data_IF_331337426683
#
_entry.id   IF_331337426683
#
_cell.length_a   1.000
_cell.length_b   1.000
_cell.length_c   1.000
_cell.angle_alpha   90.00
_cell.angle_beta   90.00
_cell.angle_gamma   90.00
#
_symmetry.space_group_name_H-M   'P 1'
#
loop_
_entity.id
_entity.type
_entity.pdbx_description
1 polymer ?
#
# COMPACT_ATOMS: atom_id res chain seq x y z
N UNK A 1 30.48 5.16 -71.31
CA UNK A 1 30.63 4.66 -70.25
C UNK A 1 29.53 4.55 -69.02
N UNK A 2 28.10 4.55 -69.15
CA UNK A 2 27.24 4.99 -68.28
C UNK A 2 27.38 4.42 -67.24
N UNK A 3 27.26 4.61 -65.99
CA UNK A 3 27.56 4.09 -64.29
C UNK A 3 26.19 4.28 -64.12
N UNK A 4 25.00 3.14 -63.67
CA UNK A 4 23.88 3.20 -63.67
C UNK A 4 24.17 2.99 -61.85
N UNK A 5 23.91 3.82 -61.47
CA UNK A 5 23.56 3.74 -59.73
C UNK A 5 21.94 3.01 -59.32
N UNK A 6 22.20 1.92 -58.41
CA UNK A 6 21.31 0.97 -58.13
C UNK A 6 21.08 1.61 -57.20
N UNK A 7 19.97 2.01 -56.28
CA UNK A 7 18.49 2.64 -55.17
C UNK A 7 19.34 1.80 -54.12
N UNK A 8 20.01 1.66 -52.91
CA UNK A 8 19.92 1.24 -51.87
C UNK A 8 18.22 1.32 -50.56
N UNK A 9 17.64 0.57 -51.18
CA UNK A 9 16.60 0.66 -49.85
C UNK A 9 16.67 0.18 -48.62
N UNK A 10 17.22 1.53 -47.89
CA UNK A 10 17.59 0.52 -46.31
C UNK A 10 16.12 0.19 -45.70
N UNK A 11 16.01 -1.08 -45.88
CA UNK A 11 14.93 -0.95 -44.93
C UNK A 11 15.18 -0.78 -43.26
N UNK A 12 14.58 -0.02 -43.06
CA UNK A 12 14.87 0.92 -41.34
C UNK A 12 13.63 -0.59 -40.78
N UNK A 13 13.57 -1.85 -40.22
CA UNK A 13 12.86 -2.50 -39.34
C UNK A 13 12.73 -1.72 -38.04
N UNK A 14 12.21 -0.80 -37.47
CA UNK A 14 11.55 -0.73 -36.42
C UNK A 14 11.40 -2.07 -35.94
N UNK A 15 12.06 -2.35 -34.56
CA UNK A 15 12.32 -3.29 -33.90
C UNK A 15 10.96 -2.60 -32.78
N UNK A 16 9.71 -2.92 -32.68
CA UNK A 16 8.99 -2.85 -32.19
C UNK A 16 8.97 -3.56 -30.48
N UNK A 17 10.48 -3.27 -29.54
CA UNK A 17 10.09 -3.81 -28.28
C UNK A 17 9.00 -4.08 -27.66
N UNK A 18 8.95 -4.82 -27.19
CA UNK A 18 7.54 -4.99 -26.46
C UNK A 18 7.66 -4.21 -24.84
N UNK A 19 6.48 -2.66 -25.09
CA UNK A 19 6.08 -2.10 -24.08
C UNK A 19 5.83 -2.35 -23.17
N UNK A 20 6.52 -2.08 -22.12
CA UNK A 20 6.04 -2.67 -20.97
C UNK A 20 5.46 -1.65 -20.09
N UNK A 21 4.30 -1.86 -19.53
CA UNK A 21 3.28 -1.39 -19.27
C UNK A 21 3.84 -0.40 -18.18
N UNK A 22 4.17 1.15 -18.63
CA UNK A 22 3.87 1.94 -17.75
C UNK A 22 3.23 2.36 -16.65
N UNK A 23 3.86 3.04 -15.15
CA UNK A 23 2.48 3.15 -14.13
C UNK A 23 1.63 4.25 -14.42
N UNK A 24 1.43 4.68 -15.60
CA UNK A 24 0.62 5.48 -16.13
C UNK A 24 -0.17 4.81 -16.90
N UNK A 25 -0.37 3.49 -17.44
CA UNK A 25 -1.18 2.70 -17.95
C UNK A 25 -3.14 2.30 -17.20
N UNK A 26 -3.58 2.50 -17.58
CA UNK A 26 -5.09 2.09 -17.04
C UNK A 26 -5.59 0.94 -16.44
N UNK A 27 -4.65 -0.33 -17.02
CA UNK A 27 -4.74 -1.22 -15.94
C UNK A 27 -3.74 -1.30 -14.66
N UNK A 28 -2.58 -0.25 -15.06
CA UNK A 28 -1.90 -0.36 -13.59
C UNK A 28 -2.27 0.56 -12.15
N UNK A 29 -3.33 1.69 -13.40
CA UNK A 29 -4.41 2.38 -11.94
C UNK A 29 -5.38 1.63 -11.59
N UNK A 30 -5.92 0.66 -12.43
CA UNK A 30 -7.15 -0.04 -11.94
C UNK A 30 -6.54 -0.66 -10.60
N UNK A 31 -4.90 -1.79 -10.91
CA UNK A 31 -4.62 -2.51 -10.01
C UNK A 31 -4.18 -2.26 -8.68
N UNK A 32 -3.68 -0.52 -8.82
CA UNK A 32 -3.19 -0.14 -7.36
C UNK A 32 -4.51 0.49 -6.82
N UNK A 33 -5.46 0.70 -7.57
CA UNK A 33 -6.51 1.29 -6.97
C UNK A 33 -7.73 0.06 -6.29
N UNK A 34 -7.72 -1.00 -6.69
CA UNK A 34 -8.14 -2.32 -6.65
C UNK A 34 -7.31 -2.89 -5.05
N UNK A 35 -6.16 -2.98 -5.21
CA UNK A 35 -5.19 -2.94 -4.34
C UNK A 35 -5.38 -2.12 -2.78
N UNK A 36 -5.65 -1.18 -3.54
CA UNK A 36 -5.60 -0.14 -2.37
C UNK A 36 -6.83 0.03 -1.24
N UNK A 37 -7.95 -0.42 -2.02
CA UNK A 37 -9.71 -0.31 -1.15
C UNK A 37 -9.62 -2.00 -0.30
N UNK A 38 -8.51 -2.91 -0.95
CA UNK A 38 -8.68 -4.16 -0.29
C UNK A 38 -7.57 -3.56 1.19
N UNK A 39 -6.73 -3.56 0.81
CA UNK A 39 -5.21 -3.08 1.99
C UNK A 39 -6.29 -2.01 2.80
N UNK A 40 -6.87 -1.07 2.36
CA UNK A 40 -7.55 0.16 3.29
C UNK A 40 -8.52 -0.49 4.23
N UNK A 41 -9.37 -1.40 3.35
CA UNK A 41 -10.65 -2.02 4.45
C UNK A 41 -9.96 -3.07 5.57
N UNK A 42 -9.23 -4.02 5.03
CA UNK A 42 -8.78 -4.42 5.96
C UNK A 42 -8.45 -4.19 7.55
N UNK A 43 -7.30 -2.96 6.64
CA UNK A 43 -7.09 -2.23 8.11
C UNK A 43 -7.85 -1.87 8.42
N UNK A 44 -8.78 -0.83 8.02
CA UNK A 44 -10.47 -0.38 8.85
C UNK A 44 -10.99 -1.48 9.96
N UNK A 45 -11.58 -2.47 8.93
CA UNK A 45 -11.80 -3.96 9.72
C UNK A 45 -11.19 -4.00 10.71
N UNK A 46 -9.72 -4.42 11.20
CA UNK A 46 -8.98 -4.76 12.06
C UNK A 46 -9.05 -3.80 13.05
N UNK A 47 -9.32 -2.57 12.30
CA UNK A 47 -8.91 -1.02 13.88
C UNK A 47 -10.29 -0.83 14.14
N UNK A 48 -11.45 -1.10 13.79
CA UNK A 48 -12.72 -1.20 14.37
C UNK A 48 -12.79 -2.38 15.01
N UNK A 49 -12.25 -3.80 14.37
CA UNK A 49 -12.31 -5.02 15.40
C UNK A 49 -12.04 -4.36 16.99
N UNK A 50 -10.78 -3.96 16.92
CA UNK A 50 -9.76 -4.13 18.20
C UNK A 50 -10.62 -2.66 19.13
N UNK A 51 -11.76 -1.46 18.47
CA UNK A 51 -12.15 -0.71 19.26
C UNK A 51 -13.81 -1.19 19.78
N UNK A 52 -14.72 -1.69 18.87
CA UNK A 52 -15.88 -2.50 18.94
C UNK A 52 -16.33 -3.46 19.61
N UNK A 53 -15.50 -4.97 19.22
CA UNK A 53 -15.45 -5.95 19.47
C UNK A 53 -14.47 -6.38 20.57
N UNK A 54 -13.57 -6.14 20.74
CA UNK A 54 -12.65 -6.04 21.69
C UNK A 54 -12.31 -5.79 22.59
N UNK A 55 -12.87 -4.06 22.55
CA UNK A 55 -13.01 -2.65 23.07
C UNK A 55 -11.19 -2.54 23.39
N UNK A 56 -11.02 -1.16 23.46
CA UNK A 56 -9.68 -0.81 23.91
C UNK A 56 -8.71 -1.42 24.98
N UNK A 57 -9.38 -1.76 26.19
CA UNK A 57 -8.83 -2.25 27.17
C UNK A 57 -8.96 -4.05 27.21
N UNK A 58 -9.64 -4.54 26.62
CA UNK A 58 -9.09 -5.63 25.52
C UNK A 58 -8.30 -6.40 24.76
N UNK A 59 -7.87 -4.72 24.04
CA UNK A 59 -6.91 -4.97 23.18
C UNK A 59 -5.63 -4.70 24.03
N UNK A 60 -5.80 -3.91 25.30
CA UNK A 60 -4.27 -3.92 25.58
C UNK A 60 -3.91 -4.72 26.61
N UNK A 61 -5.15 -5.82 27.28
CA UNK A 61 -4.65 -7.20 27.85
C UNK A 61 -4.19 -7.99 27.39
N UNK A 62 -4.78 -8.31 25.69
CA UNK A 62 -3.93 -8.87 24.68
C UNK A 62 -2.69 -8.95 24.40
N UNK A 63 -2.58 -7.25 23.99
CA UNK A 63 -1.31 -6.79 23.66
C UNK A 63 -0.19 -7.36 24.90
N UNK A 64 -0.46 -7.27 26.37
CA UNK A 64 -0.01 -7.60 27.10
C UNK A 64 0.34 -9.09 27.55
N UNK A 65 -0.26 -9.82 27.10
CA UNK A 65 -0.29 -11.31 27.35
C UNK A 65 0.10 -11.69 25.92
N UNK A 66 0.56 -11.20 24.97
CA UNK A 66 1.59 -11.23 23.85
C UNK A 66 3.18 -10.92 23.85
N UNK A 67 3.34 -10.42 25.03
CA UNK A 67 4.59 -9.46 25.66
C UNK A 67 5.09 -8.71 24.71
N UNK A 68 3.99 -7.54 24.22
CA UNK A 68 4.38 -6.23 23.31
C UNK A 68 4.64 -5.37 24.51
N UNK A 69 5.58 -4.53 24.44
CA UNK A 69 6.29 -3.61 24.95
C UNK A 69 5.08 -2.50 25.06
N UNK A 70 4.50 -1.52 26.30
CA UNK A 70 3.81 -0.65 26.92
C UNK A 70 2.66 -0.84 26.05
N UNK A 71 2.02 -2.21 26.23
CA UNK A 71 0.70 -2.84 25.59
C UNK A 71 -0.43 -1.65 26.33
N UNK A 72 -0.26 -0.63 26.97
CA UNK A 72 -1.08 0.42 27.42
C UNK A 72 -1.09 1.54 26.11
N UNK A 73 0.01 2.04 25.50
CA UNK A 73 0.41 2.88 24.72
C UNK A 73 0.24 1.91 23.36
N UNK A 74 0.58 1.09 22.73
CA UNK A 74 0.58 0.36 21.57
C UNK A 74 -0.56 -0.31 21.11
N UNK A 75 -1.69 -0.77 22.18
CA UNK A 75 -2.43 -1.23 21.55
C UNK A 75 -4.03 0.03 20.88
N UNK A 76 -3.80 0.78 21.67
CA UNK A 76 -4.70 1.83 21.50
C UNK A 76 -4.52 2.80 20.50
N UNK A 77 -2.78 3.11 20.11
CA UNK A 77 -2.29 3.26 18.59
C UNK A 77 -2.41 2.50 17.52
N UNK A 78 -2.29 1.46 17.59
CA UNK A 78 -2.82 0.60 17.13
C UNK A 78 -3.66 0.53 16.07
N UNK A 79 -4.59 0.23 17.22
CA UNK A 79 -6.20 0.17 16.75
C UNK A 79 -6.63 1.91 16.10
N UNK A 80 -6.15 2.61 16.30
CA UNK A 80 -6.43 4.52 15.62
C UNK A 80 -5.67 4.27 14.44
N UNK A 81 -4.26 3.72 14.06
CA UNK A 81 -3.84 4.13 13.28
C UNK A 81 -4.03 2.82 12.11
N UNK A 82 -4.91 1.61 12.32
CA UNK A 82 -5.30 0.61 11.70
C UNK A 82 -6.71 1.36 11.06
N UNK A 83 -7.43 1.90 11.93
CA UNK A 83 -9.18 2.38 11.65
C UNK A 83 -8.58 3.83 10.74
N UNK A 84 -8.39 4.99 11.36
CA UNK A 84 -8.24 6.43 10.47
C UNK A 84 -7.32 5.48 9.43
N UNK A 85 -5.77 5.31 9.32
CA UNK A 85 -5.13 5.21 8.20
C UNK A 85 -6.37 4.05 7.36
N UNK A 86 -6.63 2.74 7.75
CA UNK A 86 -7.48 2.42 6.72
C UNK A 86 -8.17 3.57 5.57
N UNK A 87 -9.07 4.11 6.50
CA UNK A 87 -10.14 5.08 6.11
C UNK A 87 -9.56 5.63 4.89
N UNK A 88 -7.76 6.66 5.90
CA UNK A 88 -6.81 7.45 4.53
C UNK A 88 -6.55 6.70 2.92
N UNK A 89 -6.33 5.18 3.79
CA UNK A 89 -5.86 4.92 1.94
C UNK A 89 -6.94 4.47 1.63
N UNK A 90 -8.52 3.25 2.00
CA UNK A 90 -9.93 3.72 1.19
C UNK A 90 -9.80 4.94 0.19
N UNK A 91 -9.82 6.01 0.88
CA UNK A 91 -9.72 7.20 0.04
C UNK A 91 -8.57 7.80 -0.89
N UNK A 92 -7.66 7.23 -0.77
CA UNK A 92 -6.43 7.91 -0.98
C UNK A 92 -6.00 9.47 -0.40
N UNK A 93 -5.91 9.54 0.32
CA UNK A 93 -5.61 10.64 1.09
C UNK A 93 -4.09 10.20 1.83
N UNK A 94 -3.10 11.36 2.06
CA UNK A 94 -1.83 11.58 2.67
C UNK A 94 -1.31 9.54 2.70
N UNK A 95 -1.64 8.89 1.43
CA UNK A 95 -0.99 7.51 1.26
C UNK A 95 0.24 7.21 1.54
N UNK A 96 0.97 7.97 1.22
CA UNK A 96 2.64 7.27 1.37
C UNK A 96 2.76 7.73 3.19
N UNK A 97 2.41 8.73 3.78
CA UNK A 97 2.67 8.68 5.38
C UNK A 97 1.77 7.39 6.04
N UNK A 98 0.47 7.37 5.66
CA UNK A 98 -0.15 6.62 6.09
C UNK A 98 0.36 5.28 6.00
N UNK A 99 0.88 4.73 4.76
CA UNK A 99 1.17 3.66 4.16
C UNK A 99 2.22 3.55 5.13
N UNK A 100 3.23 3.92 5.19
CA UNK A 100 4.54 4.10 5.56
C UNK A 100 4.23 4.05 7.57
N UNK A 101 3.43 4.31 7.97
CA UNK A 101 2.76 3.81 9.29
C UNK A 101 2.39 2.87 9.32
N UNK A 102 1.82 2.16 8.90
CA UNK A 102 0.57 0.88 9.09
C UNK A 102 2.33 -0.08 8.39
N UNK A 103 3.01 0.09 7.12
CA UNK A 103 4.06 -0.76 6.95
C UNK A 103 4.63 -1.08 8.40
N UNK A 104 5.12 0.14 9.34
CA UNK A 104 5.99 -0.08 10.76
C UNK A 104 5.15 -0.65 11.72
N UNK A 105 3.92 -0.48 11.97
CA UNK A 105 2.42 -1.30 12.65
C UNK A 105 2.53 -3.02 11.95
N UNK A 106 2.85 -3.19 10.89
CA UNK A 106 2.79 -4.45 10.43
C UNK A 106 3.95 -5.25 10.91
N UNK A 107 5.20 -4.31 10.55
CA UNK A 107 6.57 -4.74 10.83
C UNK A 107 7.02 -5.17 12.32
N UNK A 108 6.37 -4.09 13.12
CA UNK A 108 6.17 -4.42 14.83
C UNK A 108 5.69 -5.48 15.00
N UNK A 109 3.95 -5.63 14.67
CA UNK A 109 3.14 -7.19 14.89
C UNK A 109 4.25 -8.09 14.45
N UNK A 110 4.60 -8.32 13.04
CA UNK A 110 5.69 -9.46 12.90
C UNK A 110 6.28 -10.04 14.05
N UNK A 111 7.18 -8.88 14.12
CA UNK A 111 8.63 -9.13 14.95
C UNK A 111 8.04 -10.09 16.58
N UNK A 112 7.49 -8.95 16.78
CA UNK A 112 6.92 -8.65 18.19
C UNK A 112 5.69 -10.13 18.77
N UNK A 113 5.12 -10.39 17.77
CA UNK A 113 3.89 -11.41 18.34
C UNK A 113 3.91 -12.62 17.11
N UNK A 114 3.98 -12.49 16.14
CA UNK A 114 3.65 -13.60 15.20
C UNK A 114 5.07 -14.33 14.34
N UNK A 115 6.32 -13.54 14.62
CA UNK A 115 7.30 -14.58 14.12
C UNK A 115 7.77 -15.74 14.94
N UNK A 116 7.04 -16.30 15.75
CA UNK A 116 7.58 -17.34 17.18
C UNK A 116 6.02 -18.26 16.64
N UNK A 117 5.21 -17.93 15.44
CA UNK A 117 4.18 -18.91 15.46
C UNK A 117 3.88 -19.77 13.80
N UNK A 118 5.32 -19.26 13.76
CA UNK A 118 5.26 -20.08 11.99
C UNK A 118 4.85 -19.27 11.21
N UNK A 119 4.41 -19.97 9.67
CA UNK A 119 4.19 -18.79 8.71
C UNK A 119 2.84 -18.78 8.60
N UNK A 120 1.93 -19.66 8.26
CA UNK A 120 0.28 -19.88 8.14
C UNK A 120 -0.22 -19.01 8.99
N UNK A 121 -1.58 -18.38 8.60
CA UNK A 121 -1.72 -17.39 9.73
C UNK A 121 -2.95 -17.94 10.47
N UNK A 122 -3.26 -19.26 10.23
CA UNK A 122 -4.38 -20.25 10.99
C UNK A 122 -4.01 -20.36 12.17
N UNK A 123 -2.19 -20.24 11.89
CA UNK A 123 -1.43 -20.53 13.63
C UNK A 123 -1.11 -19.47 14.15
N UNK A 124 -1.79 -18.61 13.55
CA UNK A 124 -1.29 -16.71 14.54
C UNK A 124 0.23 -16.65 13.50
N UNK A 125 0.53 -17.36 12.49
CA UNK A 125 1.62 -16.90 12.13
C UNK A 125 2.03 -15.88 11.49
N UNK A 126 3.37 -15.81 10.54
CA UNK A 126 3.35 -14.24 9.71
C UNK A 126 3.32 -13.65 8.46
N UNK A 127 2.26 -14.71 8.02
CA UNK A 127 1.73 -14.89 6.48
C UNK A 127 0.61 -13.66 6.39
N UNK A 128 -0.22 -13.38 7.01
CA UNK A 128 -1.02 -11.92 6.90
C UNK A 128 -0.49 -10.97 7.03
N UNK A 129 -0.06 -10.91 8.16
CA UNK A 129 1.16 -9.10 8.70
C UNK A 129 2.50 -9.34 7.78
N UNK A 130 2.50 -10.03 7.24
CA UNK A 130 3.67 -9.85 5.95
C UNK A 130 3.66 -9.16 4.67
N UNK A 131 2.17 -10.16 4.04
CA UNK A 131 1.72 -9.26 2.71
C UNK A 131 0.68 -7.93 3.36
N UNK A 132 0.72 -7.91 4.61
CA UNK A 132 -0.19 -5.99 4.52
C UNK A 132 0.96 -5.10 4.48
N UNK A 133 2.68 -5.84 5.36
CA UNK A 133 3.35 -4.55 5.41
C UNK A 133 3.95 -4.68 4.07
N UNK A 134 4.28 -5.82 3.08
CA UNK A 134 4.52 -5.76 1.47
C UNK A 134 3.47 -4.91 0.90
N UNK A 135 2.50 -4.88 1.01
CA UNK A 135 1.23 -4.29 0.39
C UNK A 135 1.33 -2.67 0.60
N UNK A 136 1.80 -2.54 2.37
CA UNK A 136 1.73 -1.23 2.53
C UNK A 136 2.97 -0.26 2.33
N UNK A 137 4.44 -0.88 1.95
CA UNK A 137 5.15 -0.49 1.42
C UNK A 137 4.77 -0.48 -0.17
N UNK A 138 4.33 -1.32 -0.97
CA UNK A 138 4.08 -0.44 -2.11
C UNK A 138 3.59 0.56 -2.18
N UNK A 139 2.22 1.32 -1.06
CA UNK A 139 2.11 2.40 -1.28
C UNK A 139 2.85 3.91 -0.94
N UNK A 140 3.93 3.17 -0.20
CA UNK A 140 5.29 3.97 0.16
C UNK A 140 5.77 4.47 -1.32
N UNK A 141 6.03 3.49 -2.05
CA UNK A 141 6.60 3.48 -3.38
C UNK A 141 5.78 4.44 -4.41
N UNK A 142 4.58 3.42 -4.62
CA UNK A 142 3.72 4.01 -5.55
C UNK A 142 2.92 5.32 -5.56
N UNK A 143 2.48 5.20 -4.26
CA UNK A 143 1.78 6.17 -4.02
C UNK A 143 0.59 6.14 -4.58
N UNK A 144 -0.86 6.88 -4.04
CA UNK A 144 -1.90 6.72 -3.95
C UNK A 144 -2.56 5.60 -5.29
N UNK A 145 -1.78 6.31 -6.70
CA UNK A 145 -2.75 6.28 -7.83
C UNK A 145 -3.23 7.15 -8.56
N UNK A 146 -4.07 7.33 -9.90
CA UNK A 146 -5.01 8.37 -10.10
C UNK A 146 -5.92 8.46 -9.51
N UNK A 147 -6.74 7.77 -8.96
CA UNK A 147 -8.00 7.56 -8.71
C UNK A 147 -7.84 7.75 -6.86
N UNK A 148 -7.51 9.07 -6.57
CA UNK A 148 -7.69 9.27 -5.12
C UNK A 148 -7.50 10.58 -5.07
N UNK A 149 -7.58 10.70 -3.70
CA UNK A 149 -8.31 12.40 -3.40
C UNK A 149 -6.08 12.83 -2.99
N UNK A 150 -5.53 12.20 -2.66
CA UNK A 150 -4.35 13.02 -3.38
C UNK A 150 -3.67 13.52 -4.70
N UNK A 151 -4.11 12.78 -5.57
CA UNK A 151 -4.55 13.33 -7.53
C UNK A 151 -4.92 14.21 -7.56
N UNK A 152 -6.24 14.69 -6.88
CA UNK A 152 -7.51 15.54 -7.02
C UNK A 152 -6.56 16.96 -6.32
N UNK A 153 -6.19 16.79 -5.28
CA UNK A 153 -5.49 17.75 -4.93
C UNK A 153 -3.96 18.72 -5.18
N UNK A 154 -2.92 17.48 -6.06
CA UNK A 154 -1.95 17.63 -6.51
C UNK A 154 -2.61 18.49 -8.02
N UNK A 155 -3.37 18.07 -8.74
CA UNK A 155 -3.96 18.77 -10.05
C UNK A 155 -4.88 19.83 -9.14
N UNK A 156 -5.35 20.12 -8.40
CA UNK A 156 -5.89 21.77 -8.01
C UNK A 156 -4.28 22.77 -7.58
N UNK A 157 -3.61 22.13 -6.83
CA UNK A 157 -2.05 23.15 -6.17
C UNK A 157 -2.18 23.46 -8.11
N UNK A 158 -1.55 22.78 -8.88
CA UNK A 158 -1.15 22.99 -9.99
C UNK A 158 -1.80 23.53 -11.01
N UNK A 159 -2.97 23.81 -10.91
CA UNK A 159 -4.18 24.71 -12.07
C UNK A 159 -3.84 26.47 -11.29
N UNK A 160 -3.68 26.34 -9.67
CA UNK A 160 -3.46 27.82 -9.14
C UNK A 160 -2.35 28.35 -9.13
N UNK A 161 -0.75 27.44 -9.33
CA UNK A 161 -0.09 28.13 -9.57
C UNK A 161 0.30 28.45 -11.03
N UNK A 162 -0.30 28.31 -12.27
CA UNK A 162 -0.57 28.63 -13.78
C UNK A 162 -1.62 29.66 -13.52
N UNK A 163 -2.43 30.43 -12.55
CA UNK A 163 -3.29 31.26 -12.86
C UNK A 163 -2.68 32.64 -11.75
#
# INVERSE_FOLDING_TARGET
MSTTQVPQRTSSARSSAPTVPTADSSAATLGLTVLRVVLGTTFLLHGWQKVTEWTVAGTQASFAQMGVPAAELAAPLAAVLELVGGLMLLLGLGTRVVAALLALTMLGALVLVHLHAGFFAADGGIELVLLLAAASVLFVLAGAGRWSLDHLVAARRRGSARA
#
